data_IF_646223411232
#
_entry.id   IF_646223411232
#
_cell.length_a   1.000
_cell.length_b   1.000
_cell.length_c   1.000
_cell.angle_alpha   90.00
_cell.angle_beta   90.00
_cell.angle_gamma   90.00
#
_symmetry.space_group_name_H-M   'P 1'
#
loop_
_entity.id
_entity.type
_entity.pdbx_description
1 polymer ?
#
# COMPACT_ATOMS: atom_id res chain seq x y z
N UNK A 1 -30.76 54.40 -1.06
CA UNK A 1 -29.16 54.59 -1.71
C UNK A 1 -27.83 54.67 -0.97
N UNK A 2 -26.76 54.56 -1.85
CA UNK A 2 -25.80 52.88 -1.82
C UNK A 2 -25.39 53.66 -0.48
N UNK A 3 -24.39 52.59 0.16
CA UNK A 3 -23.21 52.57 0.51
C UNK A 3 -22.69 50.74 0.99
N UNK A 4 -21.72 50.59 0.06
CA UNK A 4 -21.12 49.27 0.39
C UNK A 4 -19.52 49.24 1.42
N UNK A 5 -19.72 48.39 2.35
CA UNK A 5 -18.61 47.75 2.87
C UNK A 5 -17.88 46.35 2.51
N UNK A 6 -17.27 46.34 2.24
CA UNK A 6 -16.16 45.09 2.03
C UNK A 6 -15.02 44.84 2.93
N UNK A 7 -15.07 43.68 3.23
CA UNK A 7 -13.95 43.58 3.72
C UNK A 7 -12.86 42.71 2.21
N UNK A 8 -11.91 43.13 2.59
CA UNK A 8 -11.38 41.99 1.98
C UNK A 8 -10.01 41.45 2.52
N UNK A 9 -10.24 39.91 2.13
CA UNK A 9 -9.17 39.11 3.27
C UNK A 9 -10.02 37.39 2.07
N UNK A 10 -8.95 36.56 1.73
CA UNK A 10 -8.89 35.48 1.02
C UNK A 10 -7.95 35.23 -0.01
N UNK A 11 -7.74 35.71 -1.16
CA UNK A 11 -7.56 35.66 -2.40
C UNK A 11 -5.75 34.81 -2.51
N UNK A 12 -4.97 34.61 -1.55
CA UNK A 12 -3.92 34.43 -1.20
C UNK A 12 -3.89 32.54 -0.88
N UNK A 13 -4.63 32.43 -0.15
CA UNK A 13 -4.61 31.04 0.48
C UNK A 13 -5.04 30.22 -0.63
N UNK A 14 -6.43 30.63 -1.35
CA UNK A 14 -6.56 29.51 -2.50
C UNK A 14 -5.80 29.71 -3.76
N UNK A 15 -4.86 30.23 -4.10
CA UNK A 15 -3.96 30.65 -4.93
C UNK A 15 -2.73 29.81 -4.80
N UNK A 16 -2.86 29.53 -3.52
CA UNK A 16 -1.67 28.44 -2.78
C UNK A 16 -2.25 27.13 -3.09
N UNK A 17 -3.54 26.70 -2.68
CA UNK A 17 -4.00 25.60 -2.71
C UNK A 17 -3.70 25.16 -4.06
N UNK A 18 -4.34 25.92 -4.87
CA UNK A 18 -4.53 25.75 -6.58
C UNK A 18 -2.93 25.18 -7.19
N UNK A 19 -1.52 26.06 -6.26
CA UNK A 19 -0.73 26.12 -7.07
C UNK A 19 -0.30 24.59 -6.33
N UNK A 20 -0.62 23.79 -5.19
CA UNK A 20 -0.05 22.69 -4.73
C UNK A 20 -0.95 21.78 -5.45
N UNK A 21 -2.12 21.52 -5.63
CA UNK A 21 -2.68 20.88 -6.48
C UNK A 21 -2.52 21.00 -8.00
N UNK A 22 -1.51 21.62 -8.62
CA UNK A 22 -1.36 21.06 -9.85
C UNK A 22 -0.02 20.60 -9.67
N UNK A 23 1.06 21.13 -8.99
CA UNK A 23 2.12 20.18 -9.04
C UNK A 23 2.19 18.79 -8.41
N UNK A 24 1.13 18.30 -7.92
CA UNK A 24 0.91 17.42 -7.74
C UNK A 24 0.48 16.32 -8.82
N UNK A 25 -0.17 16.75 -9.60
CA UNK A 25 -0.58 16.41 -11.06
C UNK A 25 0.07 16.22 -11.67
N UNK A 26 1.29 17.15 -11.69
CA UNK A 26 2.46 16.76 -12.48
C UNK A 26 2.92 15.42 -12.18
N UNK A 27 3.34 14.87 -11.63
CA UNK A 27 4.41 13.90 -11.11
C UNK A 27 3.88 12.32 -11.37
N UNK A 28 2.71 12.31 -11.81
CA UNK A 28 2.27 10.90 -12.14
C UNK A 28 2.04 10.76 -13.67
N UNK A 29 2.08 11.61 -14.57
CA UNK A 29 2.05 11.90 -15.76
C UNK A 29 3.33 12.70 -16.50
N UNK A 30 4.64 12.33 -16.42
CA UNK A 30 5.63 12.72 -17.61
C UNK A 30 6.41 11.37 -17.94
N UNK A 31 6.43 10.37 -18.79
CA UNK A 31 7.54 9.81 -19.45
C UNK A 31 7.15 10.69 -20.47
N UNK A 32 8.11 11.45 -21.19
CA UNK A 32 8.50 11.80 -22.75
C UNK A 32 8.26 13.33 -23.09
N UNK A 33 9.06 13.93 -22.88
CA UNK A 33 9.19 14.72 -23.42
C UNK A 33 10.51 16.06 -23.41
N UNK A 34 11.67 15.87 -23.95
CA UNK A 34 12.93 16.62 -23.77
C UNK A 34 12.79 17.91 -23.64
N UNK A 35 13.76 18.78 -23.26
CA UNK A 35 13.55 20.55 -23.08
C UNK A 35 13.04 21.00 -22.47
N UNK A 36 13.41 21.97 -21.57
CA UNK A 36 13.27 23.14 -20.77
C UNK A 36 12.96 23.10 -19.04
N UNK A 37 13.93 22.93 -18.16
CA UNK A 37 13.61 23.26 -16.55
C UNK A 37 12.96 24.55 -16.12
N UNK A 38 11.63 24.41 -15.18
CA UNK A 38 11.17 25.37 -14.68
C UNK A 38 12.16 26.50 -13.83
N UNK A 39 12.51 27.42 -13.47
CA UNK A 39 13.24 27.88 -12.20
C UNK A 39 12.96 27.61 -11.11
N UNK A 40 12.72 26.51 -10.43
CA UNK A 40 13.11 26.10 -9.06
C UNK A 40 13.95 25.57 -8.55
N UNK A 41 15.33 26.06 -9.24
CA UNK A 41 16.68 25.38 -8.68
C UNK A 41 17.13 26.75 -8.20
N UNK A 42 16.41 27.85 -7.74
CA UNK A 42 17.83 29.14 -7.78
C UNK A 42 16.93 29.62 -6.12
N UNK A 43 16.06 28.83 -5.27
CA UNK A 43 15.93 29.86 -4.09
C UNK A 43 16.12 28.75 -2.50
N UNK A 44 17.04 27.73 -3.04
CA UNK A 44 17.82 27.04 -1.77
C UNK A 44 18.95 27.51 -1.72
N UNK A 45 19.45 28.86 -1.98
CA UNK A 45 20.78 29.52 -1.31
C UNK A 45 20.92 30.13 -0.68
N UNK A 46 19.78 30.74 -0.47
CA UNK A 46 19.41 31.36 0.69
C UNK A 46 18.62 31.08 2.07
N UNK A 47 19.14 30.21 3.10
CA UNK A 47 18.02 30.23 4.69
C UNK A 47 19.01 28.88 4.93
N UNK A 48 20.36 28.73 5.16
CA UNK A 48 20.99 27.59 5.95
C UNK A 48 22.22 28.11 6.23
N UNK A 49 22.45 29.35 6.32
CA UNK A 49 24.23 29.56 7.29
C UNK A 49 24.25 29.66 8.64
N UNK A 50 24.55 28.50 9.00
CA UNK A 50 24.70 28.08 10.43
C UNK A 50 25.39 26.65 10.80
N UNK A 51 26.09 26.57 11.21
CA UNK A 51 26.98 24.96 10.91
C UNK A 51 27.51 24.01 9.98
N UNK A 52 28.80 24.50 9.34
CA UNK A 52 29.36 23.51 9.15
C UNK A 52 29.80 22.54 9.60
N UNK A 53 29.64 21.41 9.90
CA UNK A 53 29.92 20.04 10.69
C UNK A 53 31.20 19.85 9.78
N UNK A 54 32.31 18.97 10.16
CA UNK A 54 33.65 19.02 10.06
C UNK A 54 33.49 17.82 8.48
N UNK A 55 34.28 17.40 7.53
CA UNK A 55 34.30 16.66 6.48
C UNK A 55 34.69 15.34 7.21
N UNK A 56 33.97 14.71 7.85
CA UNK A 56 34.30 13.14 8.24
C UNK A 56 35.04 12.46 7.75
N UNK A 57 36.24 12.28 7.24
CA UNK A 57 37.15 10.96 6.73
C UNK A 57 36.59 9.83 6.81
N UNK A 58 35.56 9.33 7.26
CA UNK A 58 34.88 8.49 7.63
C UNK A 58 34.52 7.10 6.82
N UNK A 59 35.33 6.07 6.92
CA UNK A 59 34.74 5.25 5.97
C UNK A 59 33.56 4.86 6.72
N UNK A 60 32.48 4.84 5.83
CA UNK A 60 31.21 4.08 5.99
C UNK A 60 30.99 2.96 5.59
N UNK A 61 30.09 2.28 6.34
CA UNK A 61 29.04 2.08 4.99
C UNK A 61 27.92 3.32 5.15
N UNK A 62 27.28 3.64 4.41
CA UNK A 62 26.40 4.91 4.06
C UNK A 62 25.36 4.85 3.45
N UNK A 63 24.27 5.49 3.91
CA UNK A 63 22.83 4.85 3.39
C UNK A 63 22.14 6.15 3.03
N UNK A 64 20.66 6.41 1.88
CA UNK A 64 20.44 7.21 1.48
C UNK A 64 18.75 7.21 2.02
N UNK A 65 18.34 8.71 2.09
CA UNK A 65 16.46 8.39 2.49
C UNK A 65 16.39 9.03 1.58
N UNK A 66 15.06 8.65 0.72
CA UNK A 66 14.36 9.43 -0.51
C UNK A 66 12.90 9.68 0.09
N UNK A 67 12.26 10.68 0.39
CA UNK A 67 11.29 10.90 1.41
C UNK A 67 11.29 11.23 2.73
N UNK A 68 9.62 11.28 2.84
CA UNK A 68 9.78 11.75 4.37
C UNK A 68 9.13 10.93 5.40
N UNK A 69 8.44 9.93 4.73
CA UNK A 69 8.03 8.48 5.20
C UNK A 69 8.64 7.47 6.16
N UNK A 70 8.42 7.65 7.52
CA UNK A 70 9.32 6.92 8.25
C UNK A 70 11.03 7.19 8.46
N UNK A 71 11.22 8.59 7.61
CA UNK A 71 12.77 8.74 7.76
C UNK A 71 13.73 9.04 9.15
N UNK A 72 12.88 9.58 10.03
CA UNK A 72 13.37 9.83 11.49
C UNK A 72 13.42 8.40 12.05
N UNK A 73 13.37 7.31 11.84
CA UNK A 73 13.20 5.92 12.34
C UNK A 73 14.29 5.34 12.28
N UNK A 74 14.10 5.57 10.47
CA UNK A 74 15.05 4.85 9.42
C UNK A 74 16.24 5.61 10.00
N UNK A 75 16.11 6.53 9.47
CA UNK A 75 17.83 7.59 9.98
C UNK A 75 18.06 7.09 11.52
N UNK A 76 17.56 7.26 12.57
CA UNK A 76 18.10 6.53 13.85
C UNK A 76 18.23 5.28 13.98
N UNK A 77 18.15 4.47 13.09
CA UNK A 77 18.32 3.29 13.22
C UNK A 77 19.93 2.92 12.59
N UNK A 78 19.87 3.26 11.14
CA UNK A 78 21.06 3.53 10.65
C UNK A 78 22.66 4.20 11.41
N UNK A 79 22.06 5.29 12.15
CA UNK A 79 22.96 6.22 12.86
C UNK A 79 23.52 5.16 14.11
N UNK A 80 22.18 4.17 14.94
CA UNK A 80 22.54 3.77 15.63
C UNK A 80 23.70 2.48 15.28
N UNK A 81 23.71 1.89 14.20
CA UNK A 81 24.79 1.20 13.66
C UNK A 81 26.12 1.77 13.12
N UNK A 82 26.23 2.72 13.56
CA UNK A 82 27.43 3.87 12.93
C UNK A 82 27.64 4.17 11.47
N UNK A 83 26.48 4.05 10.77
CA UNK A 83 26.23 3.77 8.97
C UNK A 83 26.11 5.67 8.75
N UNK A 84 26.62 5.93 7.87
CA UNK A 84 26.23 7.70 7.86
C UNK A 84 25.48 8.05 6.74
N UNK A 85 24.83 9.39 6.76
CA UNK A 85 23.48 9.66 5.70
C UNK A 85 24.50 10.66 4.71
N UNK A 86 23.69 10.28 3.68
CA UNK A 86 24.29 10.51 2.61
C UNK A 86 23.27 11.63 2.00
N UNK A 87 23.45 12.62 1.63
CA UNK A 87 22.59 13.51 0.82
C UNK A 87 22.67 13.71 -0.68
N UNK A 88 23.39 13.06 -1.40
CA UNK A 88 23.51 13.01 -2.82
C UNK A 88 22.67 11.61 -3.38
N UNK A 89 21.68 11.65 -3.86
CA UNK A 89 21.27 10.39 -4.27
C UNK A 89 21.59 9.69 -5.80
N UNK A 90 22.95 10.46 -6.38
CA UNK A 90 23.78 9.74 -7.06
C UNK A 90 25.07 8.91 -6.71
N UNK A 91 25.08 9.19 -5.29
CA UNK A 91 26.09 8.19 -5.30
C UNK A 91 25.90 6.80 -5.01
N UNK A 92 26.70 5.53 -5.20
CA UNK A 92 26.80 4.57 -5.55
C UNK A 92 27.44 3.65 -4.67
N UNK A 93 28.43 4.16 -3.36
CA UNK A 93 28.86 3.62 -2.11
C UNK A 93 27.99 3.73 -0.76
N UNK A 94 26.60 3.31 -1.34
CA UNK A 94 25.75 3.24 -0.29
C UNK A 94 25.61 1.67 0.38
N UNK A 95 25.55 1.32 1.38
CA UNK A 95 24.96 0.17 1.89
C UNK A 95 23.17 -0.21 1.80
N UNK A 96 22.75 1.08 2.04
CA UNK A 96 21.25 1.14 2.27
C UNK A 96 20.35 2.26 1.08
N UNK A 97 19.45 2.06 0.67
CA UNK A 97 18.67 3.59 -0.29
C UNK A 97 17.61 2.86 0.05
N UNK A 98 16.82 3.97 0.67
CA UNK A 98 15.32 3.93 1.10
C UNK A 98 14.62 4.83 0.50
N UNK A 99 13.82 4.89 -0.37
CA UNK A 99 12.75 5.87 -1.43
C UNK A 99 11.77 5.27 -1.58
N UNK A 100 11.04 6.37 -0.64
CA UNK A 100 9.43 6.43 -0.28
C UNK A 100 8.81 6.37 -2.21
N UNK A 101 9.44 6.79 -3.11
CA UNK A 101 9.42 6.51 -4.50
C UNK A 101 10.14 6.75 -5.45
N UNK A 102 9.58 5.59 -5.71
CA UNK A 102 10.39 4.85 -7.18
C UNK A 102 10.77 5.50 -8.34
N UNK A 103 12.18 4.96 -8.36
CA UNK A 103 13.07 5.89 -9.35
C UNK A 103 14.11 5.25 -10.51
N UNK A 104 13.67 5.31 -11.72
CA UNK A 104 14.31 4.41 -12.69
C UNK A 104 15.58 4.49 -11.96
N UNK A 105 16.45 5.58 -11.84
CA UNK A 105 17.92 5.89 -11.68
C UNK A 105 18.59 5.26 -10.55
N UNK A 106 17.64 5.29 -9.73
CA UNK A 106 18.30 4.13 -8.37
C UNK A 106 18.18 2.72 -8.32
N UNK A 107 17.24 2.37 -9.58
CA UNK A 107 17.40 0.63 -10.18
C UNK A 107 18.37 1.06 -11.25
N UNK A 108 18.86 1.68 -12.09
CA UNK A 108 19.43 1.85 -13.09
C UNK A 108 20.84 1.35 -12.71
N UNK A 109 21.09 2.49 -11.41
CA UNK A 109 22.10 2.31 -10.81
C UNK A 109 22.52 1.38 -9.37
N UNK A 110 21.68 0.72 -9.63
CA UNK A 110 21.84 -0.38 -8.45
C UNK A 110 22.63 -1.70 -8.93
N UNK A 111 23.73 -1.80 -7.94
CA UNK A 111 24.62 -2.96 -7.75
C UNK A 111 24.30 -4.78 -7.00
N UNK A 112 23.50 -5.64 -7.78
CA UNK A 112 23.00 -6.42 -7.18
C UNK A 112 24.42 -7.14 -6.30
N UNK A 113 23.97 -7.67 -5.06
CA UNK A 113 25.20 -8.15 -4.13
C UNK A 113 25.47 -7.27 -3.17
N UNK A 114 26.28 -5.84 -3.78
CA UNK A 114 26.59 -5.07 -2.92
C UNK A 114 25.66 -4.49 -1.83
N UNK A 115 24.83 -3.95 -2.58
CA UNK A 115 23.85 -2.96 -2.19
C UNK A 115 22.20 -3.66 -1.44
N UNK A 116 21.61 -2.69 -0.23
CA UNK A 116 20.14 -2.98 -0.48
C UNK A 116 18.88 -1.60 -1.02
N UNK A 117 18.32 -2.10 -1.48
CA UNK A 117 17.07 -1.35 -2.24
C UNK A 117 15.71 -1.20 -1.59
N UNK A 118 15.20 -1.02 -1.42
CA UNK A 118 13.93 -0.21 -0.52
C UNK A 118 13.07 -0.36 -2.09
N UNK A 119 12.39 -1.19 -1.84
CA UNK A 119 11.12 -1.34 -3.00
C UNK A 119 11.38 -2.41 -4.24
N UNK A 120 10.61 -3.09 -4.33
CA UNK A 120 10.94 -4.14 -6.21
C UNK A 120 10.91 -3.72 -7.05
N UNK A 121 11.04 -2.86 -8.02
CA UNK A 121 10.42 -2.24 -9.07
C UNK A 121 9.26 -2.46 -9.52
N UNK A 122 8.87 -3.36 -9.82
CA UNK A 122 7.35 -4.12 -10.41
C UNK A 122 6.51 -4.32 -8.98
N UNK A 123 6.70 -3.80 -8.10
CA UNK A 123 6.13 -4.45 -7.05
C UNK A 123 4.35 -3.89 -7.73
N UNK A 124 4.14 -3.03 -8.57
CA UNK A 124 3.03 -2.43 -8.85
C UNK A 124 1.52 -3.47 -8.98
N UNK A 125 2.51 -4.87 -9.61
CA UNK A 125 1.96 -6.14 -9.75
C UNK A 125 1.07 -6.50 -8.51
N UNK A 126 1.29 -6.09 -7.11
CA UNK A 126 0.88 -6.65 -5.91
C UNK A 126 -0.20 -4.79 -5.56
N UNK A 127 0.82 -3.34 -5.74
CA UNK A 127 0.55 -2.63 -4.95
C UNK A 127 -0.39 -1.40 -5.67
N UNK A 128 -1.12 -2.59 -6.95
CA UNK A 128 -2.02 -1.21 -8.20
C UNK A 128 -3.27 -2.22 -7.88
N UNK A 129 -4.75 -1.43 -7.97
CA UNK A 129 -5.84 -2.04 -8.17
C UNK A 129 -5.84 -2.85 -9.20
N UNK A 130 -5.51 -2.55 -10.10
CA UNK A 130 -5.53 -3.41 -11.27
C UNK A 130 -4.45 -4.49 -11.65
N UNK A 131 -2.99 -4.24 -10.95
CA UNK A 131 -2.07 -4.81 -11.05
C UNK A 131 -2.80 -6.43 -10.11
N UNK A 132 -3.02 -6.13 -9.00
CA UNK A 132 -3.76 -7.15 -8.13
C UNK A 132 -4.52 -7.83 -8.81
N UNK A 133 -5.58 -7.20 -8.97
CA UNK A 133 -6.84 -8.07 -9.79
C UNK A 133 -6.53 -8.66 -11.04
N UNK A 134 -5.69 -8.51 -11.70
CA UNK A 134 -5.37 -8.93 -12.80
C UNK A 134 -4.42 -9.96 -12.79
N UNK A 135 -3.51 -10.16 -11.39
CA UNK A 135 -1.89 -11.12 -10.80
C UNK A 135 -3.53 -12.30 -10.28
N UNK A 136 -4.04 -12.08 -9.60
CA UNK A 136 -5.12 -12.73 -9.15
C UNK A 136 -5.59 -13.79 -9.89
N UNK A 137 -6.61 -12.99 -11.01
CA UNK A 137 -7.48 -14.10 -11.79
C UNK A 137 -6.70 -14.38 -12.98
N UNK A 138 -5.56 -13.98 -13.22
CA UNK A 138 -4.52 -15.07 -13.95
C UNK A 138 -3.99 -16.46 -13.45
N UNK A 139 -3.61 -15.96 -11.85
CA UNK A 139 -3.04 -16.68 -11.31
C UNK A 139 -4.39 -17.84 -10.58
N UNK A 140 -5.92 -17.60 -10.58
CA UNK A 140 -6.78 -18.57 -10.36
C UNK A 140 -6.84 -19.18 -12.02
N UNK A 141 -6.84 -18.67 -13.51
CA UNK A 141 -6.65 -18.86 -14.53
C UNK A 141 -5.60 -20.37 -14.76
N UNK A 142 -4.45 -20.14 -14.28
CA UNK A 142 -3.09 -20.76 -13.94
C UNK A 142 -3.59 -22.07 -13.45
N UNK A 143 -3.87 -21.98 -12.10
CA UNK A 143 -4.30 -23.14 -11.06
C UNK A 143 -5.26 -24.10 -11.92
N UNK A 144 -6.23 -23.56 -12.70
CA UNK A 144 -7.52 -24.11 -13.02
C UNK A 144 -6.87 -25.32 -14.00
N UNK A 145 -5.80 -24.91 -14.93
CA UNK A 145 -5.37 -25.21 -15.72
C UNK A 145 -4.70 -26.77 -15.50
N UNK A 146 -3.91 -26.71 -14.50
CA UNK A 146 -2.50 -27.81 -13.87
C UNK A 146 -3.25 -28.95 -12.64
N UNK A 147 -5.12 -28.05 -12.63
CA UNK A 147 -5.63 -29.11 -11.47
C UNK A 147 -5.84 -30.15 -12.76
N UNK A 148 -5.87 -30.30 -13.85
CA UNK A 148 -6.55 -31.46 -14.73
C UNK A 148 -6.02 -32.30 -14.50
N UNK A 149 -4.32 -33.30 -13.76
CA UNK A 149 -4.12 -34.05 -13.50
C UNK A 149 -4.21 -34.22 -11.82
N UNK A 150 -4.87 -35.59 -11.84
CA UNK A 150 -5.16 -36.39 -10.20
C UNK A 150 -3.71 -37.06 -9.90
N UNK A 151 -2.95 -35.91 -8.80
CA UNK A 151 -2.22 -36.78 -7.47
C UNK A 151 -1.64 -35.51 -6.52
N UNK A 152 -1.87 -36.28 -5.50
CA UNK A 152 -1.78 -35.64 -4.12
C UNK A 152 -2.65 -34.63 -3.22
N UNK A 153 -3.11 -34.91 -2.13
CA UNK A 153 -3.72 -34.46 -1.31
C UNK A 153 -3.51 -32.76 -1.26
N UNK A 154 -4.86 -32.80 -1.76
CA UNK A 154 -5.26 -31.22 -2.40
C UNK A 154 -5.28 -30.11 -0.82
N UNK A 155 -4.44 -29.71 -0.35
CA UNK A 155 -5.48 -28.20 0.20
C UNK A 155 -6.08 -27.75 -0.83
N UNK A 156 -7.22 -27.48 -0.21
CA UNK A 156 -8.06 -26.59 -0.90
C UNK A 156 -7.83 -25.32 -1.36
N UNK A 157 -7.14 -24.80 -2.55
CA UNK A 157 -6.66 -24.08 -3.25
C UNK A 157 -7.32 -23.00 -2.67
N UNK A 158 -7.23 -21.72 -1.95
CA UNK A 158 -7.92 -20.51 -1.66
C UNK A 158 -8.49 -20.17 -3.17
N UNK A 159 -9.65 -19.84 -3.18
CA UNK A 159 -10.41 -19.12 -4.61
C UNK A 159 -10.67 -17.70 -4.24
N UNK A 160 -10.34 -16.53 -5.28
CA UNK A 160 -10.05 -15.15 -5.05
C UNK A 160 -11.39 -14.46 -4.28
N UNK A 161 -12.65 -15.41 -5.04
CA UNK A 161 -13.77 -14.73 -4.34
C UNK A 161 -14.00 -14.65 -3.28
N UNK A 162 -13.46 -16.15 -2.22
CA UNK A 162 -13.82 -16.10 -0.85
C UNK A 162 -12.74 -15.01 -0.14
N UNK A 163 -12.19 -14.22 -0.56
CA UNK A 163 -11.48 -13.08 0.06
C UNK A 163 -10.75 -11.49 -0.23
N UNK A 164 -11.56 -11.25 -2.29
CA UNK A 164 -11.57 -10.44 -2.75
C UNK A 164 -12.97 -10.10 -3.35
N UNK A 165 -13.37 -8.63 -3.19
CA UNK A 165 -14.61 -8.41 -3.26
C UNK A 165 -14.83 -8.21 -4.89
N UNK A 166 -15.84 -8.59 -5.37
CA UNK A 166 -16.11 -8.95 -6.70
C UNK A 166 -15.68 -6.85 -7.65
N UNK A 167 -14.79 -7.35 -8.46
CA UNK A 167 -13.92 -5.99 -9.01
C UNK A 167 -14.36 -6.34 -10.23
N UNK A 168 -15.18 -4.81 -11.28
CA UNK A 168 -14.45 -5.05 -12.65
C UNK A 168 -13.89 -3.49 -13.35
N UNK A 169 -13.03 -3.32 -14.16
CA UNK A 169 -12.26 -2.62 -14.75
C UNK A 169 -12.85 -1.98 -15.52
N UNK A 170 -12.93 -0.68 -15.22
CA UNK A 170 -13.73 0.37 -15.98
C UNK A 170 -13.36 0.67 -18.01
N UNK A 171 -12.24 0.88 -17.53
CA UNK A 171 -11.14 0.95 -18.72
C UNK A 171 -10.87 -0.24 -19.93
N UNK A 172 -11.57 -1.72 -19.45
CA UNK A 172 -11.68 -2.54 -19.91
C UNK A 172 -13.35 -2.73 -20.69
N UNK A 173 -13.50 -2.70 -22.15
CA UNK A 173 -15.22 -2.68 -22.77
C UNK A 173 -15.36 -3.21 -22.10
N UNK A 174 -15.68 -4.62 -22.37
CA UNK A 174 -16.36 -5.68 -22.09
C UNK A 174 -16.75 -5.84 -20.80
N UNK A 175 -15.20 -5.43 -19.47
CA UNK A 175 -16.07 -5.62 -18.60
C UNK A 175 -16.53 -4.38 -17.82
N UNK A 176 -16.63 -2.98 -18.60
CA UNK A 176 -17.61 -2.07 -17.97
C UNK A 176 -19.10 -2.15 -17.97
N UNK A 177 -19.19 -2.98 -19.52
CA UNK A 177 -20.64 -3.09 -19.96
C UNK A 177 -20.77 -4.49 -19.74
N UNK A 178 -20.07 -5.42 -19.12
CA UNK A 178 -21.06 -6.29 -18.17
C UNK A 178 -20.99 -5.70 -16.42
N UNK A 179 -20.39 -4.53 -16.04
CA UNK A 179 -20.78 -4.07 -15.17
C UNK A 179 -22.31 -3.37 -14.69
N UNK A 180 -22.24 -2.37 -16.31
CA UNK A 180 -23.73 -1.71 -16.01
C UNK A 180 -24.71 -2.69 -16.54
N UNK A 181 -24.59 -3.82 -17.34
CA UNK A 181 -25.62 -4.87 -16.89
C UNK A 181 -25.76 -5.76 -15.79
N UNK A 182 -24.87 -5.68 -15.45
CA UNK A 182 -24.95 -6.51 -14.26
C UNK A 182 -25.86 -5.31 -12.80
N UNK A 183 -25.68 -4.33 -12.64
CA UNK A 183 -26.06 -3.31 -11.91
C UNK A 183 -27.32 -3.55 -11.90
N UNK A 184 -28.12 -3.70 -10.52
CA UNK A 184 -29.25 -4.06 -10.24
C UNK A 184 -29.47 -3.00 -9.53
N UNK A 185 -29.06 -2.36 -8.85
CA UNK A 185 -29.52 -0.90 -7.85
C UNK A 185 -29.69 -1.77 -6.25
N UNK A 186 -29.65 -2.91 -6.12
CA UNK A 186 -30.04 -3.72 -4.70
C UNK A 186 -28.50 -3.73 -4.00
N UNK A 187 -27.20 -3.06 -4.47
CA UNK A 187 -26.06 -3.41 -4.22
C UNK A 187 -25.14 -2.25 -4.49
N UNK A 188 -24.66 -1.83 -3.28
CA UNK A 188 -23.46 -0.97 -3.27
C UNK A 188 -22.48 -1.20 -3.96
N UNK A 189 -21.92 -0.12 -4.61
CA UNK A 189 -20.53 -0.41 -5.46
C UNK A 189 -19.69 0.87 -5.03
N UNK A 190 -18.33 1.05 -4.74
CA UNK A 190 -17.33 1.51 -4.51
C UNK A 190 -16.57 1.89 -5.72
N UNK A 191 -16.25 2.50 -6.41
CA UNK A 191 -15.63 3.40 -7.87
C UNK A 191 -14.51 4.02 -6.95
N UNK A 192 -13.30 3.75 -7.29
CA UNK A 192 -11.63 3.36 -6.82
C UNK A 192 -10.81 4.11 -8.20
N UNK A 193 -10.13 5.22 -8.10
CA UNK A 193 -9.04 5.28 -9.34
C UNK A 193 -8.13 4.22 -8.87
N UNK A 194 -7.20 3.94 -10.24
CA UNK A 194 -6.10 2.77 -9.71
C UNK A 194 -4.57 3.15 -9.33
N UNK A 195 -4.87 5.09 -9.40
CA UNK A 195 -3.41 5.42 -9.07
C UNK A 195 -3.25 6.32 -7.66
N UNK A 196 -4.75 6.85 -7.53
CA UNK A 196 -4.88 7.11 -6.50
C UNK A 196 -4.55 6.79 -4.76
N UNK A 197 -4.22 7.34 -4.08
CA UNK A 197 -4.26 7.39 -2.47
C UNK A 197 -5.37 7.96 -1.57
N UNK A 198 -5.14 7.75 0.04
CA UNK A 198 -5.67 8.58 0.64
C UNK A 198 -7.53 9.02 0.59
N UNK A 199 -8.05 7.97 -0.25
CA UNK A 199 -9.34 8.21 -0.54
C UNK A 199 -9.30 9.20 -1.42
N UNK A 200 -8.46 10.05 -2.25
CA UNK A 200 -8.53 10.92 -3.87
C UNK A 200 -9.53 9.97 -4.56
N UNK A 201 -10.80 10.59 -4.90
CA UNK A 201 -11.80 10.18 -6.17
C UNK A 201 -12.33 9.03 -5.75
N UNK A 202 -12.61 8.65 -4.32
CA UNK A 202 -13.54 7.63 -4.36
C UNK A 202 -15.01 7.72 -4.27
N UNK A 203 -15.69 7.42 -4.85
CA UNK A 203 -17.19 7.75 -4.64
C UNK A 203 -18.08 6.20 -4.38
N UNK A 204 -18.91 6.08 -3.74
CA UNK A 204 -20.24 5.67 -3.86
C UNK A 204 -21.37 5.28 -5.12
N UNK A 205 -21.26 3.94 -5.33
CA UNK A 205 -22.78 3.83 -6.79
C UNK A 205 -23.99 3.28 -6.19
N UNK A 206 -24.89 3.87 -5.66
CA UNK A 206 -25.96 3.16 -4.85
C UNK A 206 -27.33 2.79 -5.81
N UNK A 207 -27.24 3.89 -6.53
CA UNK A 207 -28.94 3.78 -7.55
C UNK A 207 -28.39 4.33 -9.04
N UNK A 208 -29.47 4.09 -9.80
CA UNK A 208 -29.21 3.72 -11.39
C UNK A 208 -28.62 5.09 -12.06
N UNK A 209 -29.16 6.09 -10.74
CA UNK A 209 -28.92 7.81 -11.57
C UNK A 209 -27.47 7.81 -11.44
N UNK A 210 -26.68 7.50 -10.23
CA UNK A 210 -25.67 7.59 -10.35
C UNK A 210 -24.37 6.50 -11.41
N UNK A 211 -25.10 5.07 -11.45
CA UNK A 211 -24.48 4.29 -12.51
C UNK A 211 -24.41 5.07 -14.13
N UNK A 212 -25.70 5.92 -14.30
CA UNK A 212 -25.76 6.46 -15.51
C UNK A 212 -25.12 7.74 -15.87
N UNK A 213 -24.39 8.08 -14.73
CA UNK A 213 -23.71 9.55 -14.82
C UNK A 213 -22.46 8.87 -15.06
N UNK A 214 -21.97 7.80 -14.70
CA UNK A 214 -20.45 7.46 -14.69
C UNK A 214 -20.75 7.02 -16.17
N UNK A 215 -21.52 6.37 -16.56
CA UNK A 215 -21.48 5.85 -17.70
C UNK A 215 -21.59 7.55 -18.89
N UNK A 216 -22.22 8.07 -19.08
CA UNK A 216 -22.10 8.80 -19.99
C UNK A 216 -20.76 9.71 -19.69
N UNK A 217 -20.46 9.70 -18.47
CA UNK A 217 -19.06 10.56 -18.19
C UNK A 217 -17.93 9.22 -18.80
N UNK A 218 -18.19 8.10 -18.46
CA UNK A 218 -17.01 6.94 -19.66
C UNK A 218 -17.20 7.04 -21.05
N UNK A 219 -18.94 7.27 -21.66
CA UNK A 219 -18.61 7.05 -23.14
C UNK A 219 -18.35 8.49 -23.59
N UNK A 220 -18.37 10.10 -22.84
CA UNK A 220 -17.79 10.76 -23.31
C UNK A 220 -16.64 11.37 -23.21
N UNK A 221 -15.70 9.89 -22.47
CA UNK A 221 -14.44 10.16 -22.94
C UNK A 221 -13.67 9.22 -23.85
N UNK A 222 -14.69 8.23 -24.36
CA UNK A 222 -14.23 7.22 -25.20
C UNK A 222 -14.59 7.71 -26.83
N UNK A 223 -15.64 9.03 -26.81
CA UNK A 223 -15.84 10.17 -27.54
C UNK A 223 -15.09 11.14 -28.11
N UNK A 224 -13.85 11.19 -27.23
CA UNK A 224 -13.08 12.56 -27.59
C UNK A 224 -12.49 12.54 -28.49
N UNK A 225 -12.36 13.07 -29.35
CA UNK A 225 -10.98 12.50 -30.95
C UNK A 225 -9.70 12.64 -30.56
N UNK A 226 -9.70 13.15 -29.42
CA UNK A 226 -8.07 13.66 -29.00
C UNK A 226 -7.26 11.78 -27.66
N UNK A 227 -8.49 11.25 -27.25
CA UNK A 227 -8.17 9.84 -26.64
C UNK A 227 -7.97 8.83 -27.86
N UNK A 228 -8.72 9.06 -29.14
CA UNK A 228 -8.98 8.30 -30.26
C UNK A 228 -7.21 8.45 -30.61
N UNK A 229 -6.88 9.31 -30.58
CA UNK A 229 -5.70 9.91 -31.67
C UNK A 229 -4.26 9.30 -30.49
N UNK A 230 -4.59 9.81 -29.29
CA UNK A 230 -3.35 9.74 -28.50
C UNK A 230 -3.87 9.53 -26.90
N UNK A 231 -3.80 7.67 -27.05
CA UNK A 231 -3.70 6.64 -25.67
C UNK A 231 -3.03 6.95 -24.69
N UNK A 232 -1.50 7.27 -24.80
CA UNK A 232 -1.26 7.60 -23.60
C UNK A 232 -1.60 8.86 -22.84
N UNK A 233 -2.40 9.59 -23.36
CA UNK A 233 -3.47 10.66 -22.90
C UNK A 233 -4.52 10.18 -21.91
N UNK A 234 -5.16 9.24 -21.98
CA UNK A 234 -5.69 8.29 -21.41
C UNK A 234 -6.48 8.87 -19.56
N UNK A 235 -7.72 9.59 -19.95
CA UNK A 235 -7.77 9.59 -18.19
C UNK A 235 -7.77 8.28 -17.36
N UNK A 236 -7.51 8.65 -16.18
CA UNK A 236 -6.84 7.29 -15.29
C UNK A 236 -8.06 6.50 -15.23
N UNK A 237 -7.37 5.47 -15.19
CA UNK A 237 -8.14 4.11 -14.93
C UNK A 237 -8.53 3.92 -13.96
N UNK A 238 -9.98 3.54 -13.46
CA UNK A 238 -10.92 2.75 -12.28
C UNK A 238 -11.37 1.32 -12.48
N UNK A 239 -11.36 1.21 -11.23
CA UNK A 239 -12.49 -0.25 -10.89
C UNK A 239 -13.37 0.34 -10.13
N UNK A 240 -14.46 -0.52 -10.33
CA UNK A 240 -16.05 -0.42 -10.06
C UNK A 240 -15.94 -1.94 -8.68
N UNK A 241 -16.24 -2.48 -7.60
CA UNK A 241 -15.90 -3.15 -6.93
C UNK A 241 -17.04 -2.87 -5.47
N UNK A 242 -17.49 -4.17 -5.86
CA UNK A 242 -18.71 -4.87 -4.60
C UNK A 242 -18.25 -3.92 -3.50
N UNK A 243 -19.26 -2.87 -2.81
CA UNK A 243 -19.20 -2.45 -1.32
C UNK A 243 -19.76 -3.34 -0.26
N UNK A 244 -18.84 -3.63 0.70
CA UNK A 244 -18.91 -4.18 1.98
C UNK A 244 -19.81 -3.62 2.54
N UNK A 245 -20.93 -3.70 2.30
CA UNK A 245 -22.74 -2.72 2.95
C UNK A 245 -22.75 -3.52 4.95
N UNK A 246 -22.18 -4.51 4.95
CA UNK A 246 -22.14 -4.80 6.29
C UNK A 246 -21.27 -4.97 7.11
N UNK A 247 -20.26 -4.34 7.14
CA UNK A 247 -19.11 -4.64 7.52
C UNK A 247 -19.26 -4.90 9.46
N UNK A 248 -18.18 -5.65 9.92
CA UNK A 248 -18.00 -5.78 11.67
C UNK A 248 -18.29 -4.48 11.95
N UNK A 249 -18.87 -3.84 12.98
CA UNK A 249 -18.63 -2.81 13.27
C UNK A 249 -17.82 -2.58 15.15
N UNK A 250 -17.10 -1.79 15.34
CA UNK A 250 -16.72 -1.51 16.63
C UNK A 250 -17.79 -0.62 17.05
N UNK A 251 -18.35 -0.63 18.12
CA UNK A 251 -18.87 0.11 18.30
C UNK A 251 -19.74 1.37 17.74
N UNK A 252 -20.30 0.63 16.47
CA UNK A 252 -20.94 0.99 15.43
C UNK A 252 -20.29 1.94 14.50
N UNK A 253 -19.26 1.92 14.59
CA UNK A 253 -17.71 2.66 14.42
C UNK A 253 -17.73 1.37 12.83
N UNK A 254 -16.82 1.76 11.83
CA UNK A 254 -16.11 0.91 10.37
C UNK A 254 -14.81 1.03 11.03
N UNK A 255 -14.31 -0.25 10.34
CA UNK A 255 -12.75 -0.27 10.98
C UNK A 255 -12.78 -1.17 9.82
N UNK A 256 -11.17 -0.84 9.39
CA UNK A 256 -10.46 -2.07 8.41
C UNK A 256 -8.74 -2.07 9.39
N UNK A 257 -8.25 -3.71 8.95
CA UNK A 257 -7.41 -3.76 9.66
C UNK A 257 -6.01 -3.49 8.42
N UNK A 258 -5.19 -2.67 9.06
CA UNK A 258 -3.80 -2.86 8.30
C UNK A 258 -2.74 -3.86 8.89
N UNK A 259 -2.38 -4.50 8.09
CA UNK A 259 -1.24 -5.35 8.15
C UNK A 259 0.20 -5.76 7.62
N UNK A 260 1.27 -5.87 7.52
CA UNK A 260 2.32 -5.81 6.80
C UNK A 260 2.78 -7.47 6.40
N UNK A 261 3.23 -7.67 5.00
CA UNK A 261 3.75 -8.31 3.76
C UNK A 261 5.38 -7.38 3.70
N UNK A 262 6.35 -8.04 4.23
CA UNK A 262 7.68 -8.34 4.34
C UNK A 262 8.33 -9.20 3.30
N UNK A 263 8.46 -8.55 1.89
CA UNK A 263 9.82 -9.35 1.16
C UNK A 263 11.20 -9.52 2.10
N UNK A 264 11.82 -9.72 2.55
CA UNK A 264 13.12 -9.31 3.51
C UNK A 264 13.94 -9.86 2.12
N UNK A 265 13.95 -10.58 1.48
CA UNK A 265 15.15 -10.89 0.20
C UNK A 265 14.35 -11.04 -0.83
N UNK A 266 14.63 -10.88 -1.81
CA UNK A 266 13.62 -11.43 -3.12
C UNK A 266 14.68 -12.69 -4.10
N UNK A 267 15.85 -12.83 -3.58
CA UNK A 267 16.69 -13.66 -4.01
C UNK A 267 17.61 -14.06 -2.67
N UNK A 268 16.67 -15.58 -2.19
CA UNK A 268 16.00 -16.30 -2.85
C UNK A 268 14.97 -15.62 -2.05
N UNK A 269 13.19 -15.68 -2.09
CA UNK A 269 12.37 -15.00 -1.65
C UNK A 269 12.12 -15.62 -0.20
N UNK A 270 12.43 -14.58 0.72
CA UNK A 270 11.77 -14.56 1.84
C UNK A 270 10.85 -13.29 2.68
N UNK A 271 9.46 -14.22 2.33
CA UNK A 271 8.49 -13.49 3.11
C UNK A 271 7.71 -13.58 4.26
N UNK A 272 7.52 -12.52 4.90
CA UNK A 272 6.54 -12.43 6.13
C UNK A 272 5.80 -11.81 6.31
N UNK A 273 4.90 -12.35 6.99
CA UNK A 273 3.91 -11.48 7.45
C UNK A 273 3.97 -10.91 9.00
N UNK A 274 3.44 -9.66 9.08
CA UNK A 274 3.03 -8.98 10.10
C UNK A 274 1.97 -8.14 10.81
N UNK A 275 2.13 -8.13 12.12
CA UNK A 275 0.43 -7.71 12.45
C UNK A 275 0.82 -5.95 13.04
N UNK A 276 -0.23 -5.71 11.91
CA UNK A 276 0.08 -3.97 12.27
C UNK A 276 -1.32 -3.29 13.45
N UNK A 277 -2.31 -2.65 12.79
CA UNK A 277 -3.32 -2.45 13.55
C UNK A 277 -4.68 -2.19 13.00
N UNK A 278 -5.79 -1.29 13.79
CA UNK A 278 -6.99 -1.17 12.95
C UNK A 278 -7.00 -0.08 12.94
N UNK A 279 -7.94 1.01 12.26
CA UNK A 279 -8.15 1.83 11.78
C UNK A 279 -9.71 2.36 11.83
N UNK A 280 -9.82 3.04 12.67
CA UNK A 280 -11.18 3.43 12.87
C UNK A 280 -11.83 4.60 12.36
N UNK A 281 -13.26 4.71 11.54
CA UNK A 281 -13.80 5.95 11.86
C UNK A 281 -13.88 6.74 12.50
N UNK A 282 -14.24 8.07 12.85
CA UNK A 282 -14.58 9.11 13.69
C UNK A 282 -16.16 9.03 13.86
N UNK A 283 -16.79 8.78 12.89
CA UNK A 283 -18.13 8.95 12.82
C UNK A 283 -19.07 7.90 12.57
N UNK A 284 -19.87 7.14 13.27
CA UNK A 284 -20.66 6.38 13.23
C UNK A 284 -21.15 5.93 11.98
N UNK A 285 -20.75 4.46 10.89
CA UNK A 285 -21.01 3.53 10.23
C UNK A 285 -22.94 3.82 10.00
N UNK A 286 -22.95 4.47 8.52
CA UNK A 286 -24.26 4.65 8.04
C UNK A 286 -24.40 4.19 6.53
N UNK A 287 -24.46 3.04 6.03
CA UNK A 287 -24.87 2.67 4.98
C UNK A 287 -25.25 3.68 3.79
N UNK A 288 -26.47 4.13 4.26
CA UNK A 288 -27.04 5.39 3.38
C UNK A 288 -26.32 6.29 3.77
N UNK A 289 -25.25 7.05 4.11
CA UNK A 289 -24.96 8.55 4.64
C UNK A 289 -24.41 8.73 3.18
N UNK A 290 -24.31 10.28 2.63
CA UNK A 290 -23.21 10.78 1.92
C UNK A 290 -22.21 11.24 2.74
N UNK A 291 -21.74 11.13 3.37
CA UNK A 291 -20.42 11.23 4.37
C UNK A 291 -19.67 10.09 3.76
N UNK A 292 -18.73 10.18 2.75
CA UNK A 292 -17.64 9.59 3.17
C UNK A 292 -16.55 8.90 4.00
N UNK A 293 -16.69 9.99 5.10
CA UNK A 293 -15.57 9.93 6.25
C UNK A 293 -16.42 8.84 7.36
N UNK A 294 -17.50 8.46 7.47
CA UNK A 294 -18.37 7.29 8.01
C UNK A 294 -17.98 6.12 6.59
N UNK A 295 -17.45 6.00 5.67
CA UNK A 295 -17.54 5.01 4.92
C UNK A 295 -15.97 4.47 4.77
N UNK A 296 -14.58 5.31 4.83
CA UNK A 296 -13.29 5.67 4.57
C UNK A 296 -12.90 5.40 5.86
N UNK A 297 -11.68 4.39 6.19
CA UNK A 297 -11.39 4.21 7.63
C UNK A 297 -10.18 4.80 7.32
N UNK A 298 -9.34 5.65 6.59
CA UNK A 298 -7.94 5.63 6.24
C UNK A 298 -7.80 7.18 7.02
N UNK A 299 -6.70 7.53 7.38
CA UNK A 299 -6.30 8.71 8.89
C UNK A 299 -6.27 9.92 7.86
N UNK A 300 -6.13 10.12 6.21
CA UNK A 300 -5.91 11.29 5.83
C UNK A 300 -7.51 11.44 5.71
N UNK A 301 -8.41 10.93 4.72
CA UNK A 301 -10.00 10.93 5.61
C UNK A 301 -10.21 11.37 6.75
N UNK A 302 -9.85 10.91 7.71
CA UNK A 302 -10.01 11.10 9.52
C UNK A 302 -9.22 12.60 9.75
N UNK A 303 -8.78 12.78 9.27
CA UNK A 303 -7.81 14.16 9.79
C UNK A 303 -8.39 15.14 9.24
N UNK A 304 -9.56 14.92 7.93
CA UNK A 304 -10.67 16.60 7.79
C UNK A 304 -11.70 16.40 9.04
N UNK A 305 -11.81 15.71 9.83
CA UNK A 305 -12.79 15.47 10.97
C UNK A 305 -12.25 16.99 12.04
N UNK A 306 -12.88 18.04 12.58
CA UNK A 306 -12.64 18.92 13.46
C UNK A 306 -12.35 17.93 14.52
N UNK A 307 -12.80 17.11 15.06
CA UNK A 307 -12.89 16.30 16.23
C UNK A 307 -11.70 15.52 16.03
N UNK A 308 -10.82 15.82 15.22
CA UNK A 308 -9.57 14.32 14.71
C UNK A 308 -8.27 14.84 16.31
N UNK A 309 -8.37 15.82 16.06
CA UNK A 309 -7.09 16.48 16.97
C UNK A 309 -7.36 15.72 18.64
N UNK A 310 -8.63 15.91 19.02
CA UNK A 310 -9.39 15.33 20.27
C UNK A 310 -9.45 14.11 20.17
N UNK A 311 -9.75 13.47 18.92
CA UNK A 311 -10.18 12.15 19.20
C UNK A 311 -9.34 11.13 18.11
N UNK A 312 -8.06 10.94 18.06
CA UNK A 312 -7.13 10.58 17.36
C UNK A 312 -6.59 9.53 17.83
N UNK A 313 -6.32 9.12 19.05
CA UNK A 313 -5.91 7.93 19.71
C UNK A 313 -7.82 7.12 19.95
N UNK A 314 -8.78 7.75 19.53
CA UNK A 314 -10.12 6.45 19.32
C UNK A 314 -9.33 5.72 17.83
N UNK A 315 -8.89 6.41 16.55
CA UNK A 315 -9.00 5.92 15.34
C UNK A 315 -7.80 5.06 15.29
N UNK A 316 -7.29 4.86 16.44
CA UNK A 316 -6.39 3.32 16.12
C UNK A 316 -6.21 2.47 16.93
N UNK A 317 -7.30 1.76 16.99
CA UNK A 317 -6.61 0.09 17.69
C UNK A 317 -5.59 -0.46 17.84
N UNK A 318 -5.21 -1.18 18.62
CA UNK A 318 -3.67 -1.91 18.63
C UNK A 318 -4.72 -3.69 18.44
N UNK A 319 -3.62 -4.42 18.00
CA UNK A 319 -4.46 -5.73 17.64
C UNK A 319 -4.51 -6.75 19.39
N UNK A 320 -4.13 -5.98 19.94
CA UNK A 320 -4.48 -6.40 21.67
C UNK A 320 -5.70 -5.87 21.71
N UNK A 321 -6.51 -4.79 21.70
CA UNK A 321 -7.61 -3.96 22.03
C UNK A 321 -8.40 -4.58 21.26
N UNK A 322 -8.38 -4.96 19.87
CA UNK A 322 -9.05 -5.34 18.85
C UNK A 322 -9.88 -6.74 19.18
N UNK A 323 -8.61 -7.18 19.85
CA UNK A 323 -8.61 -8.94 20.42
C UNK A 323 -10.03 -8.78 21.29
N UNK A 324 -9.29 -8.31 22.28
CA UNK A 324 -10.17 -7.85 23.85
C UNK A 324 -11.38 -7.73 23.46
N UNK A 325 -11.75 -6.65 22.52
CA UNK A 325 -12.86 -6.25 22.10
C UNK A 325 -13.74 -7.01 21.17
N UNK A 326 -13.19 -8.36 20.88
CA UNK A 326 -13.98 -9.40 19.71
C UNK A 326 -14.25 -10.58 21.04
N UNK A 327 -13.40 -10.60 21.78
CA UNK A 327 -13.75 -11.50 22.84
C UNK A 327 -14.34 -11.12 23.72
N UNK A 328 -14.91 -10.17 24.09
CA UNK A 328 -16.26 -9.52 25.44
C UNK A 328 -17.44 -9.44 24.40
N UNK A 329 -17.33 -8.67 23.27
CA UNK A 329 -18.35 -8.50 22.42
C UNK A 329 -19.36 -9.48 21.54
N UNK A 330 -18.34 -10.44 20.87
CA UNK A 330 -18.54 -11.38 19.99
C UNK A 330 -18.88 -12.52 19.93
N UNK A 331 -17.45 -13.13 21.47
CA UNK A 331 -16.95 -14.72 21.51
C UNK A 331 -17.92 -15.20 21.06
N UNK A 332 -19.16 -15.06 22.20
CA UNK A 332 -20.29 -15.46 22.74
C UNK A 332 -21.71 -15.53 21.69
N UNK A 333 -21.69 -14.44 21.49
CA UNK A 333 -22.68 -14.41 20.59
C UNK A 333 -22.52 -14.91 18.55
N UNK A 334 -21.51 -15.05 18.13
CA UNK A 334 -21.34 -15.54 17.21
C UNK A 334 -20.43 -17.35 16.67
N UNK A 335 -20.52 -17.37 18.57
CA UNK A 335 -19.71 -18.47 18.90
C UNK A 335 -18.16 -18.59 18.19
N UNK A 336 -17.30 -18.12 18.62
CA UNK A 336 -16.04 -17.61 17.97
C UNK A 336 -14.83 -18.30 19.32
N UNK A 337 -13.95 -18.41 18.42
CA UNK A 337 -13.14 -19.17 19.43
C UNK A 337 -12.30 -17.87 20.65
N UNK A 338 -11.77 -18.36 21.63
CA UNK A 338 -11.53 -17.35 22.13
C UNK A 338 -9.95 -17.01 21.53
N UNK A 339 -9.45 -15.44 21.22
CA UNK A 339 -8.18 -14.76 20.74
C UNK A 339 -8.58 -15.22 19.29
N UNK A 340 -9.82 -14.97 18.95
CA UNK A 340 -9.89 -15.05 17.20
C UNK A 340 -9.07 -14.32 16.65
N UNK A 341 -8.68 -12.93 16.81
CA UNK A 341 -8.03 -11.99 16.05
C UNK A 341 -6.59 -12.76 16.00
N UNK A 342 -5.94 -13.23 16.61
CA UNK A 342 -4.74 -13.95 16.64
C UNK A 342 -4.69 -15.51 16.36
N UNK A 343 -5.75 -15.99 16.14
CA UNK A 343 -6.01 -17.19 16.13
C UNK A 343 -6.12 -17.33 13.90
N UNK A 344 -7.88 -17.68 14.56
CA UNK A 344 -8.57 -17.67 13.08
C UNK A 344 -8.26 -16.08 11.89
N UNK A 345 -8.11 -14.77 12.80
CA UNK A 345 -8.24 -13.75 11.58
C UNK A 345 -6.52 -13.76 11.26
N UNK A 346 -5.48 -14.41 12.06
CA UNK A 346 -4.03 -14.15 11.66
C UNK A 346 -4.01 -15.14 10.20
N UNK A 347 -4.80 -16.34 10.92
CA UNK A 347 -4.44 -17.50 9.92
C UNK A 347 -4.61 -16.93 8.65
N UNK A 348 -6.13 -16.66 8.61
CA UNK A 348 -6.93 -16.33 7.25
C UNK A 348 -6.03 -14.88 6.38
N UNK A 349 -5.58 -13.86 7.31
CA UNK A 349 -4.57 -13.17 6.64
C UNK A 349 -3.24 -13.46 5.81
N UNK A 350 -3.17 -14.46 6.76
CA UNK A 350 -1.51 -15.20 6.55
C UNK A 350 -1.78 -15.75 4.69
N UNK A 351 -3.01 -16.86 4.72
CA UNK A 351 -3.11 -17.61 4.12
C UNK A 351 -3.54 -16.55 2.51
N UNK A 352 -3.89 -15.29 2.66
CA UNK A 352 -4.30 -14.50 1.78
C UNK A 352 -3.46 -13.83 1.10
N UNK A 353 -2.47 -13.47 2.10
CA UNK A 353 -1.47 -12.67 1.79
C UNK A 353 -0.22 -13.54 0.97
N UNK A 354 0.16 -15.22 1.23
CA UNK A 354 0.54 -15.97 0.89
C UNK A 354 0.19 -16.25 -0.21
N UNK A 355 -1.41 -16.30 -0.90
CA UNK A 355 -1.73 -16.48 -2.39
C UNK A 355 -1.70 -15.28 -3.10
N UNK A 356 -1.60 -14.12 -2.73
CA UNK A 356 -1.57 -13.24 -3.48
C UNK A 356 0.18 -12.51 -3.82
N UNK A 357 1.19 -13.17 -3.19
CA UNK A 357 2.47 -13.45 -3.66
C UNK A 357 2.41 -14.11 -4.33
N UNK A 358 2.08 -15.64 -4.02
CA UNK A 358 1.95 -16.56 -5.02
C UNK A 358 1.43 -16.25 -6.70
N UNK A 359 0.79 -15.49 -6.46
CA UNK A 359 0.24 -15.14 -8.10
C UNK A 359 1.14 -14.34 -8.84
N UNK A 360 2.18 -13.73 -7.91
CA UNK A 360 2.62 -12.67 -8.33
C UNK A 360 4.61 -13.43 -8.58
N UNK A 361 4.69 -14.28 -7.36
CA UNK A 361 6.22 -14.87 -7.70
C UNK A 361 7.14 -14.53 -8.61
N UNK A 362 6.66 -15.25 -9.52
CA UNK A 362 7.31 -15.49 -10.99
C UNK A 362 7.27 -14.58 -11.81
N UNK A 363 6.91 -13.35 -11.81
CA UNK A 363 6.87 -12.13 -12.46
C UNK A 363 7.19 -10.91 -11.37
N UNK A 364 7.53 -10.71 -10.46
CA UNK A 364 8.61 -10.17 -9.54
C UNK A 364 10.33 -10.16 -9.99
N UNK A 365 10.31 -8.70 -10.05
CA UNK A 365 11.71 -8.17 -10.21
C UNK A 365 13.02 -9.18 -9.35
N UNK A 366 13.21 -10.43 -9.03
CA UNK A 366 14.01 -10.84 -8.21
C UNK A 366 15.90 -10.48 -8.11
N UNK A 367 16.66 -9.72 -7.65
CA UNK A 367 17.69 -9.59 -7.41
C UNK A 367 17.50 -9.76 -5.96
N UNK A 368 19.49 -9.90 -5.61
CA UNK A 368 19.77 -9.59 -4.39
C UNK A 368 20.20 -8.73 -4.08
N UNK A 369 19.81 -8.06 -2.43
CA UNK A 369 19.70 -6.76 -1.87
C UNK A 369 18.15 -6.31 -2.05
N UNK A 370 17.27 -6.65 -3.05
CA UNK A 370 15.95 -5.69 -3.24
C UNK A 370 15.36 -6.38 -1.63
N UNK A 371 14.20 -5.72 -1.08
CA UNK A 371 13.49 -6.03 -0.60
C UNK A 371 12.23 -5.19 -0.14
N UNK A 372 11.22 -5.51 0.39
CA UNK A 372 9.79 -4.62 -0.18
C UNK A 372 9.07 -4.31 1.32
N UNK A 373 8.52 -3.44 1.86
CA UNK A 373 7.40 -3.72 2.85
C UNK A 373 5.90 -3.01 2.20
N UNK A 374 4.94 -3.78 2.32
CA UNK A 374 4.43 -3.50 1.87
C UNK A 374 2.51 -3.55 2.70
N UNK A 375 2.11 -2.93 2.84
CA UNK A 375 1.14 -2.71 4.24
C UNK A 375 -0.26 -3.15 3.32
N UNK A 376 -1.30 -3.87 3.60
CA UNK A 376 -2.51 -4.96 3.55
C UNK A 376 -3.58 -4.76 4.15
N UNK A 377 -4.28 -4.11 3.95
CA UNK A 377 -5.69 -3.74 4.33
C UNK A 377 -7.01 -5.01 4.42
N UNK A 378 -7.27 -4.97 5.36
CA UNK A 378 -8.42 -5.98 5.31
C UNK A 378 -9.41 -5.23 6.01
N UNK A 379 -10.86 -5.67 5.74
CA UNK A 379 -12.16 -5.90 6.44
C UNK A 379 -13.18 -7.40 6.91
N UNK A 380 -13.52 -6.99 7.99
CA UNK A 380 -14.09 -7.59 8.26
C UNK A 380 -15.41 -7.65 8.41
N UNK A 381 -16.16 -8.42 7.77
CA UNK A 381 -18.15 -8.16 7.87
C UNK A 381 -18.40 -9.24 8.74
N UNK A 382 -19.75 -8.45 8.80
CA UNK A 382 -20.94 -8.92 10.23
C UNK A 382 -20.67 -10.64 10.49
N UNK A 383 -20.17 -11.54 8.97
CA UNK A 383 -19.98 -12.73 9.62
C UNK A 383 -18.99 -13.01 9.61
N UNK A 384 -18.25 -12.09 10.13
CA UNK A 384 -16.88 -12.78 10.41
C UNK A 384 -15.84 -12.87 9.06
N UNK A 385 -16.23 -12.91 8.01
CA UNK A 385 -15.64 -13.36 6.70
C UNK A 385 -14.51 -11.82 6.22
N UNK A 386 -13.67 -12.85 6.39
CA UNK A 386 -12.57 -11.62 5.73
C UNK A 386 -11.89 -11.20 4.68
N UNK A 387 -11.92 -10.22 4.10
CA UNK A 387 -11.63 -9.36 2.73
C UNK A 387 -10.66 -8.47 3.03
N UNK A 388 -9.89 -9.18 1.53
CA UNK A 388 -8.33 -7.76 1.22
C UNK A 388 -9.36 -6.84 0.40
N UNK A 389 -9.02 -5.56 0.58
CA UNK A 389 -9.32 -4.35 0.20
C UNK A 389 -8.60 -3.72 -0.72
N UNK A 390 -7.20 -3.78 -0.44
CA UNK A 390 -6.33 -3.57 -1.45
C UNK A 390 -4.76 -3.99 -0.57
N UNK A 391 -3.21 -3.71 -1.40
CA UNK A 391 -2.20 -3.89 -1.24
C UNK A 391 -1.43 -2.36 -1.69
N UNK A 392 -0.53 -1.45 -0.48
CA UNK A 392 0.27 -0.60 -0.66
C UNK A 392 1.52 -0.33 -0.36
N UNK A 393 2.03 -0.24 -1.71
CA UNK A 393 3.09 0.51 -1.90
C UNK A 393 3.35 1.52 -0.92
N UNK A 394 4.78 1.64 0.07
CA UNK A 394 4.97 2.46 0.47
C UNK A 394 3.81 2.72 1.71
N UNK A 395 3.62 1.99 2.99
CA UNK A 395 2.87 1.81 3.60
C UNK A 395 2.89 3.20 4.66
N UNK A 396 1.97 3.61 5.17
CA UNK A 396 1.85 4.83 5.85
C UNK A 396 2.61 4.61 7.26
N UNK A 397 4.03 5.41 7.92
CA UNK A 397 4.87 4.91 8.92
C UNK A 397 5.03 6.12 9.95
N UNK A 398 3.64 7.10 9.76
CA UNK A 398 3.84 7.85 10.43
C UNK A 398 3.11 7.43 12.18
N UNK A 399 3.73 8.05 13.30
CA UNK A 399 3.52 8.06 14.87
C UNK A 399 2.89 9.08 15.38
N UNK A 400 1.88 9.09 14.84
CA UNK A 400 0.83 10.85 15.30
C UNK A 400 -0.13 10.56 16.44
N UNK A 401 -0.06 8.88 16.57
CA UNK A 401 -0.92 8.83 17.90
C UNK A 401 -0.12 7.59 18.78
N UNK A 402 -0.48 7.00 20.23
CA UNK A 402 0.30 6.59 20.67
C UNK A 402 0.22 5.03 20.42
N UNK A 403 -0.70 4.06 20.03
CA UNK A 403 -0.74 3.05 19.56
C UNK A 403 0.26 3.00 18.43
N UNK A 404 0.61 3.90 17.33
CA UNK A 404 1.23 3.90 16.43
C UNK A 404 2.49 4.15 16.71
N UNK A 405 2.85 4.68 17.60
CA UNK A 405 4.46 5.19 18.49
C UNK A 405 5.32 4.02 19.03
N UNK A 406 4.27 2.98 19.14
CA UNK A 406 4.58 1.63 19.69
C UNK A 406 4.84 0.54 18.47
N UNK A 407 3.82 0.56 17.68
CA UNK A 407 3.84 -0.38 16.74
C UNK A 407 4.80 0.03 15.39
N UNK A 408 4.60 0.88 14.95
CA UNK A 408 5.79 1.29 13.83
C UNK A 408 7.32 1.29 14.27
N UNK A 409 7.57 1.98 14.92
CA UNK A 409 9.12 1.63 14.95
C UNK A 409 9.54 -0.26 14.98
N UNK A 410 8.56 -0.62 15.96
CA UNK A 410 9.15 -2.14 15.63
C UNK A 410 8.68 -2.58 14.38
N UNK A 411 7.99 -2.54 13.90
CA UNK A 411 7.64 -2.68 12.02
C UNK A 411 9.03 -2.68 11.20
N UNK A 412 9.18 -1.23 11.45
CA UNK A 412 10.55 -0.70 10.46
C UNK A 412 11.76 -1.40 10.91
N UNK A 413 12.22 -1.41 12.39
CA UNK A 413 13.13 -2.05 12.70
C UNK A 413 13.69 -3.40 12.20
N UNK A 414 12.75 -4.16 12.87
CA UNK A 414 12.85 -5.46 12.44
C UNK A 414 12.62 -5.74 10.73
N UNK A 415 12.01 -4.97 9.53
CA UNK A 415 12.14 -5.25 8.15
C UNK A 415 13.42 -5.01 8.01
N UNK A 416 14.40 -3.72 8.84
CA UNK A 416 15.91 -3.38 8.06
C UNK A 416 16.55 -4.25 8.67
N UNK A 417 16.51 -5.34 9.83
CA UNK A 417 17.21 -6.35 10.57
C UNK A 417 16.87 -7.70 9.70
N UNK A 418 15.92 -8.20 9.69
CA UNK A 418 15.56 -9.23 8.49
C UNK A 418 16.22 -8.97 7.16
N UNK A 419 16.36 -7.72 6.59
CA UNK A 419 16.36 -7.16 5.37
C UNK A 419 18.23 -7.42 5.05
N UNK A 420 18.71 -6.46 6.43
CA UNK A 420 20.10 -6.92 6.48
C UNK A 420 20.81 -8.42 7.11
N UNK A 421 20.20 -9.37 7.48
CA UNK A 421 20.63 -10.59 8.20
C UNK A 421 20.44 -11.46 6.74
N UNK A 422 19.24 -11.40 6.14
CA UNK A 422 18.85 -12.56 5.24
C UNK A 422 19.74 -12.00 3.76
N UNK A 423 20.32 -10.60 3.62
CA UNK A 423 21.32 -10.30 2.27
C UNK A 423 22.47 -11.28 2.67
N UNK A 424 23.11 -10.52 4.26
CA UNK A 424 24.23 -11.25 4.48
C UNK A 424 24.23 -12.97 4.80
N UNK A 425 23.44 -13.53 4.71
CA UNK A 425 23.19 -15.06 4.56
C UNK A 425 23.30 -15.26 3.11
N UNK A 426 23.04 -14.81 2.14
CA UNK A 426 22.33 -14.85 1.03
C UNK A 426 24.52 -15.03 0.13
N UNK A 427 24.85 -13.50 0.64
CA UNK A 427 26.42 -13.41 0.21
C UNK A 427 27.29 -14.30 0.82
N UNK A 428 26.85 -15.05 1.92
CA UNK A 428 27.68 -16.08 2.39
C UNK A 428 27.32 -17.72 1.87
N UNK A 429 26.23 -17.74 1.18
CA UNK A 429 25.55 -18.68 0.87
C UNK A 429 25.36 -20.25 2.47
N UNK A 430 24.70 -19.41 3.53
CA UNK A 430 24.31 -19.87 4.40
C UNK A 430 23.06 -20.04 4.30
N UNK A 431 22.36 -21.17 4.94
CA UNK A 431 21.02 -21.57 5.31
C UNK A 431 20.34 -20.24 5.68
N UNK A 432 19.35 -19.66 5.44
CA UNK A 432 18.55 -18.37 5.67
C UNK A 432 17.74 -18.74 6.96
N UNK A 433 17.31 -19.98 7.79
CA UNK A 433 17.11 -20.33 8.79
C UNK A 433 18.16 -21.18 9.44
N UNK A 434 17.97 -20.72 11.24
CA UNK A 434 16.87 -19.61 11.64
C UNK A 434 17.47 -18.26 11.47
N UNK A 435 16.57 -17.39 12.05
CA UNK A 435 16.38 -16.13 11.74
C UNK A 435 17.00 -15.51 12.98
N UNK A 436 17.62 -14.92 13.22
CA UNK A 436 18.25 -13.90 14.84
C UNK A 436 17.63 -12.90 14.86
N UNK A 437 17.02 -12.33 13.78
CA UNK A 437 16.48 -10.80 13.73
C UNK A 437 15.50 -10.76 13.74
N UNK A 438 14.64 -12.09 13.74
CA UNK A 438 12.75 -12.57 13.04
C UNK A 438 12.45 -12.34 14.88
N UNK A 439 11.17 -11.38 14.96
CA UNK A 439 10.45 -11.28 16.04
C UNK A 439 9.28 -11.75 16.15
N UNK A 440 8.81 -10.66 15.17
CA UNK A 440 6.88 -9.87 14.99
C UNK A 440 6.43 -10.60 13.93
N UNK A 441 7.79 -10.69 13.14
CA UNK A 441 7.31 -11.40 11.43
C UNK A 441 7.30 -12.55 11.41
N UNK A 442 6.13 -13.31 11.19
CA UNK A 442 5.93 -14.67 10.83
C UNK A 442 6.15 -14.89 9.65
N UNK A 443 7.43 -16.13 9.23
CA UNK A 443 7.51 -16.53 7.64
C UNK A 443 6.05 -17.32 7.09
N UNK A 444 5.76 -16.29 5.71
CA UNK A 444 5.11 -16.98 5.33
C UNK A 444 5.83 -18.10 4.08
N UNK A 445 6.99 -17.63 3.43
CA UNK A 445 7.94 -18.10 1.66
C UNK A 445 9.27 -18.13 2.49
N UNK A 446 9.80 -19.73 2.19
CA UNK A 446 10.93 -19.62 2.09
C UNK A 446 11.81 -19.92 0.97
N UNK A 447 12.29 -19.43 -0.16
CA UNK A 447 12.66 -19.21 -1.30
C UNK A 447 14.12 -20.45 -1.27
N UNK A 448 14.82 -20.85 -0.29
CA UNK A 448 15.71 -21.60 -0.64
C UNK A 448 15.21 -23.36 -1.14
N UNK A 449 13.99 -23.46 -1.25
CA UNK A 449 13.54 -24.64 -1.85
C UNK A 449 12.89 -24.40 -3.12
N UNK A 450 12.55 -23.64 -3.68
CA UNK A 450 12.67 -23.14 -4.91
C UNK A 450 13.48 -23.51 -6.12
N UNK A 451 12.89 -24.18 -6.76
CA UNK A 451 13.85 -25.03 -7.98
C UNK A 451 13.86 -23.75 -8.84
N UNK A 452 14.76 -23.05 -8.66
CA UNK A 452 15.01 -21.82 -9.97
C UNK A 452 16.36 -23.02 -10.78
N UNK A 453 16.02 -22.68 -12.11
CA UNK A 453 17.58 -23.14 -13.01
C UNK A 453 18.69 -22.29 -12.30
N UNK A 454 19.37 -22.97 -11.68
CA UNK A 454 21.00 -22.23 -11.25
C UNK A 454 21.48 -21.91 -13.14
N UNK A 455 20.90 -20.60 -13.10
CA UNK A 455 21.98 -19.82 -14.39
C UNK A 455 23.54 -20.33 -13.79
N UNK A 456 24.21 -21.26 -15.06
CA UNK A 456 25.07 -21.83 -14.79
C UNK A 456 26.56 -20.38 -14.67
N UNK A 457 27.18 -21.00 -14.09
CA UNK A 457 28.57 -20.53 -13.98
C UNK A 457 29.62 -21.64 -13.77
N UNK A 458 30.81 -21.63 -14.09
CA UNK A 458 31.39 -20.75 -15.08
C UNK A 458 30.75 -21.28 -16.82
#
# INVERSE_FOLDING_TARGET
GWAHERPMGSNQEEQLLHVLSRLEQDADLSDDTDGVRPRAALLEKHLLDGEKQPHSSGQGPYFYIGGNNGASIISSYCKGKGWQRIQDSRREDYKLKWCEVKCRDNYYSFREGEQLLYQIPNNKLLTTKIGLLSALREYARAVKTTHKTPLCAQAKVLKMEEFFPETYRLDIRDEREAFFTLFDGNHIWICKPTACNQGKGIFLLRNQEEVAALQVKTQSIEDDPIYRKMPFRAPQARVVQRYIQNPLLLSGKKFDVRSYLLIACAAPYMVFFGHGYARLTLSLYDPHSSDLRGHLTNQFMQKKSPLYVLLKEDTVWSMDQLNRHINDKFSKTKGLPRDWVFTTFTKRMQQIMAHCFQAVKSKLHCKLGYFDLIGCDFLIDENFKVWLLEMNSNPALHTNCEVLKEVIPGVVMETLDLAIETFQKSLRNQKMLPLLSQRRFALLHNGEADLWPRLGGP
#
